data_IF_499835128220
#
_entry.id   IF_499835128220
#
_cell.length_a   1.000
_cell.length_b   1.000
_cell.length_c   1.000
_cell.angle_alpha   90.00
_cell.angle_beta   90.00
_cell.angle_gamma   90.00
#
_symmetry.space_group_name_H-M   'P 1'
#
loop_
_entity.id
_entity.type
_entity.pdbx_description
1 polymer ?
#
# COMPACT_ATOMS: atom_id res chain seq x y z
N UNK A 1 -4.71 -16.93 -19.58
CA UNK A 1 -4.70 -15.68 -18.44
C UNK A 1 -5.10 -15.23 -17.12
N UNK A 2 -4.03 -15.43 -16.38
CA UNK A 2 -4.87 -15.13 -14.95
C UNK A 2 -5.41 -13.83 -14.92
N UNK A 3 -6.72 -13.08 -14.03
CA UNK A 3 -6.66 -11.72 -14.16
C UNK A 3 -6.88 -12.19 -12.61
N UNK A 4 -6.89 -10.55 -11.68
CA UNK A 4 -7.05 -10.35 -10.40
C UNK A 4 -8.18 -9.62 -10.32
N UNK A 5 -9.06 -9.75 -9.11
CA UNK A 5 -10.44 -8.47 -8.80
C UNK A 5 -9.94 -8.17 -7.35
N UNK A 6 -10.12 -7.15 -7.24
CA UNK A 6 -9.74 -6.37 -6.05
C UNK A 6 -11.48 -5.71 -5.59
N UNK A 7 -11.84 -6.25 -4.03
CA UNK A 7 -12.81 -5.47 -4.01
C UNK A 7 -12.80 -5.25 -2.57
N UNK A 8 -13.02 -3.95 -2.22
CA UNK A 8 -13.19 -3.57 -1.13
C UNK A 8 -14.32 -2.73 -0.37
N UNK A 9 -14.60 -3.63 0.76
CA UNK A 9 -15.71 -3.23 0.86
C UNK A 9 -15.34 -2.75 3.10
N UNK A 10 -17.03 -2.09 3.55
CA UNK A 10 -16.39 -2.11 5.23
C UNK A 10 -16.49 -3.03 5.99
N UNK A 11 -16.06 -3.11 6.97
CA UNK A 11 -16.08 -4.38 7.91
C UNK A 11 -17.72 -4.97 8.42
N UNK A 12 -18.59 -4.14 8.72
CA UNK A 12 -19.56 -4.66 8.95
C UNK A 12 -20.34 -4.89 7.62
N UNK A 13 -20.23 -5.71 6.74
CA UNK A 13 -20.35 -6.21 5.38
C UNK A 13 -19.53 -7.72 5.24
N UNK A 14 -18.92 -8.15 5.93
CA UNK A 14 -17.79 -9.02 6.22
C UNK A 14 -18.42 -10.39 6.29
N UNK A 15 -20.10 -10.65 6.82
CA UNK A 15 -20.92 -11.88 7.00
C UNK A 15 -21.25 -12.18 5.55
N UNK A 16 -21.45 -11.08 4.83
CA UNK A 16 -22.40 -11.32 3.66
C UNK A 16 -21.27 -11.65 2.31
N UNK A 17 -19.62 -10.79 2.74
CA UNK A 17 -18.32 -11.09 1.38
C UNK A 17 -18.36 -12.39 1.87
N UNK A 18 -18.02 -13.21 2.97
CA UNK A 18 -17.54 -14.10 3.34
C UNK A 18 -18.58 -15.76 3.08
N UNK A 19 -20.20 -15.18 2.69
CA UNK A 19 -20.43 -15.94 1.81
C UNK A 19 -20.61 -16.12 0.40
N UNK A 20 -20.63 -14.37 0.23
CA UNK A 20 -20.34 -14.53 -1.76
C UNK A 20 -18.59 -15.11 -2.00
N UNK A 21 -17.63 -15.22 -0.99
CA UNK A 21 -16.73 -15.85 -1.25
C UNK A 21 -16.45 -17.51 -1.20
N UNK A 22 -17.29 -17.80 -0.47
CA UNK A 22 -17.58 -19.78 -0.37
C UNK A 22 -17.73 -19.86 -1.84
N UNK A 23 -19.19 -19.31 -2.73
CA UNK A 23 -19.58 -19.11 -3.82
C UNK A 23 -18.67 -18.72 -4.45
N UNK A 24 -17.95 -18.19 -4.63
CA UNK A 24 -16.75 -17.96 -5.90
C UNK A 24 -15.60 -19.00 -5.69
N UNK A 25 -15.75 -19.38 -4.40
CA UNK A 25 -14.34 -20.67 -3.96
C UNK A 25 -14.69 -21.71 -4.46
N UNK A 26 -15.88 -22.19 -4.42
CA UNK A 26 -16.40 -23.34 -5.57
C UNK A 26 -16.25 -23.50 -6.85
N UNK A 27 -16.19 -22.23 -7.72
CA UNK A 27 -15.64 -22.64 -9.02
C UNK A 27 -14.19 -22.77 -9.11
N UNK A 28 -13.92 -24.01 -10.79
CA UNK A 28 -12.86 -23.99 -10.36
C UNK A 28 -12.01 -23.04 -11.22
N UNK A 29 -10.79 -23.26 -10.40
CA UNK A 29 -9.51 -22.93 -10.91
C UNK A 29 -9.98 -20.86 -10.19
N UNK A 30 -10.87 -20.84 -9.45
CA UNK A 30 -10.67 -19.52 -8.69
C UNK A 30 -10.08 -19.92 -7.29
N UNK A 31 -8.98 -18.67 -6.79
CA UNK A 31 -8.49 -18.40 -5.80
C UNK A 31 -9.10 -16.95 -4.97
N UNK A 32 -9.26 -17.22 -3.34
CA UNK A 32 -9.18 -16.07 -3.18
C UNK A 32 -8.64 -16.07 -2.01
N UNK A 33 -8.20 -14.49 -1.56
CA UNK A 33 -7.01 -13.99 -0.58
C UNK A 33 -7.66 -12.89 -0.08
N UNK A 34 -7.85 -13.13 1.45
CA UNK A 34 -8.05 -11.63 1.84
C UNK A 34 -6.74 -11.03 2.54
N UNK A 35 -6.70 -9.65 2.05
CA UNK A 35 -5.45 -9.01 2.74
C UNK A 35 -5.48 -9.19 3.79
N UNK A 36 -4.67 -9.16 4.80
CA UNK A 36 -4.48 -9.27 6.37
C UNK A 36 -4.53 -7.48 6.90
N UNK A 37 -5.13 -7.38 8.01
CA UNK A 37 -5.51 -5.64 8.14
C UNK A 37 -4.15 -5.57 8.96
N UNK A 38 -3.24 -6.79 9.30
CA UNK A 38 -1.92 -5.99 9.89
C UNK A 38 -0.67 -6.44 9.07
N UNK A 39 0.09 -6.13 8.93
CA UNK A 39 1.56 -6.09 7.97
C UNK A 39 3.06 -5.88 8.85
N UNK A 40 3.41 -7.50 8.99
CA UNK A 40 4.54 -7.26 9.71
C UNK A 40 5.75 -7.87 9.10
N UNK A 41 6.91 -6.92 8.89
CA UNK A 41 8.32 -7.23 8.21
C UNK A 41 9.43 -6.86 9.78
N UNK A 42 10.46 -7.71 9.21
CA UNK A 42 11.70 -6.92 10.48
C UNK A 42 12.03 -5.80 10.84
N UNK A 43 11.20 -5.10 11.80
CA UNK A 43 11.47 -4.00 12.04
C UNK A 43 10.63 -3.07 11.66
N UNK A 44 9.46 -3.35 10.86
CA UNK A 44 8.51 -2.79 10.36
C UNK A 44 7.03 -3.27 10.75
N UNK A 45 6.12 -2.89 11.27
CA UNK A 45 4.94 -2.94 11.91
C UNK A 45 3.27 -1.77 11.42
N UNK A 46 2.75 -2.18 10.60
CA UNK A 46 1.79 -1.17 9.78
C UNK A 46 0.28 -2.00 10.38
N UNK A 47 -0.29 -1.50 10.95
CA UNK A 47 -2.07 -1.46 10.98
C UNK A 47 -2.74 -0.62 10.72
N UNK A 48 -3.75 -1.57 9.74
CA UNK A 48 -4.96 -0.67 8.73
C UNK A 48 -6.09 -0.13 9.89
N UNK A 49 -6.82 -0.86 10.69
CA UNK A 49 -7.90 -1.11 11.66
C UNK A 49 -7.27 0.45 12.12
N UNK A 50 -6.10 0.83 12.94
CA UNK A 50 -5.98 1.93 13.43
C UNK A 50 -4.68 2.51 12.89
N UNK A 51 -4.85 2.28 11.62
CA UNK A 51 -4.02 3.21 11.18
C UNK A 51 -2.65 3.94 11.93
N UNK A 52 -1.82 3.09 11.92
CA UNK A 52 -0.46 3.03 13.34
C UNK A 52 0.69 2.94 12.60
N UNK A 53 2.18 2.73 12.31
CA UNK A 53 2.94 2.58 11.56
C UNK A 53 3.94 2.60 12.79
N UNK A 54 4.69 1.57 12.85
CA UNK A 54 5.78 1.49 13.57
C UNK A 54 7.03 0.82 13.20
N UNK A 55 8.12 1.49 13.14
CA UNK A 55 9.88 1.58 12.62
C UNK A 55 10.48 1.13 13.49
N UNK A 56 11.18 0.06 13.68
CA UNK A 56 12.30 -0.04 14.78
C UNK A 56 11.72 -0.03 15.98
N UNK A 57 10.63 -0.18 16.26
CA UNK A 57 10.27 -0.01 17.57
C UNK A 57 9.25 1.20 18.14
N UNK A 58 9.40 2.32 17.29
CA UNK A 58 9.34 3.96 17.25
C UNK A 58 7.90 3.94 16.56
N UNK A 59 7.04 4.20 17.14
CA UNK A 59 5.63 4.82 16.43
C UNK A 59 5.80 6.37 15.09
N UNK A 60 5.87 6.25 14.22
CA UNK A 60 5.67 7.17 12.73
C UNK A 60 4.72 7.61 12.69
N UNK A 61 4.18 8.95 12.47
CA UNK A 61 3.28 9.97 12.95
C UNK A 61 3.04 9.88 11.17
N UNK A 62 2.06 9.75 10.30
CA UNK A 62 1.74 9.84 9.37
C UNK A 62 0.61 10.62 8.98
N UNK A 63 0.48 11.15 7.76
CA UNK A 63 -0.80 11.81 7.12
C UNK A 63 -1.64 11.04 6.62
N UNK A 64 -2.88 11.18 6.48
CA UNK A 64 -3.99 10.19 5.66
C UNK A 64 -3.71 9.56 4.55
N UNK A 65 -2.92 10.31 3.52
CA UNK A 65 -2.77 10.80 2.42
C UNK A 65 -1.33 9.37 2.59
N UNK A 66 0.29 9.69 3.51
CA UNK A 66 1.14 8.99 3.09
C UNK A 66 0.89 7.86 4.16
N UNK A 67 0.22 7.75 4.65
CA UNK A 67 -0.85 6.15 5.35
C UNK A 67 -0.90 5.41 4.23
N UNK A 68 -2.13 5.64 3.36
CA UNK A 68 -2.79 5.27 2.38
C UNK A 68 -2.04 4.59 1.70
N UNK A 69 -1.06 5.49 0.64
CA UNK A 69 -0.11 5.18 -0.43
C UNK A 69 0.88 4.09 0.28
N UNK A 70 1.07 4.16 1.66
CA UNK A 70 2.47 3.17 2.26
C UNK A 70 1.85 1.97 2.61
N UNK A 71 0.68 1.57 3.07
CA UNK A 71 -0.75 0.69 3.41
C UNK A 71 -0.90 -0.37 1.89
N UNK A 72 -1.11 0.52 0.91
CA UNK A 72 -1.23 -0.08 -0.39
C UNK A 72 0.32 -0.77 -0.22
N UNK A 73 1.43 -0.16 -0.78
CA UNK A 73 2.40 -0.49 -1.30
C UNK A 73 3.31 -1.92 -0.34
N UNK A 74 3.39 -1.43 0.65
CA UNK A 74 3.98 -2.55 2.09
C UNK A 74 3.06 -3.72 1.53
N UNK A 75 1.26 -3.54 1.03
CA UNK A 75 1.10 -4.83 1.09
C UNK A 75 1.94 -6.19 -0.06
N UNK A 76 2.72 -5.43 -0.88
CA UNK A 76 3.15 -6.11 -2.39
C UNK A 76 4.50 -5.77 -2.21
N UNK A 77 5.75 -5.94 -1.55
CA UNK A 77 6.82 -5.64 -1.36
C UNK A 77 7.26 -6.23 -2.87
N UNK A 78 8.00 -4.89 -3.72
CA UNK A 78 8.75 -5.33 -4.79
C UNK A 78 8.07 -4.90 -6.01
N UNK A 79 6.52 -5.12 -5.66
CA UNK A 79 6.09 -4.13 -6.80
C UNK A 79 5.93 -2.79 -6.89
N UNK A 80 6.39 -2.79 -8.33
CA UNK A 80 6.33 -1.03 -8.86
C UNK A 80 4.39 -0.40 -8.75
N UNK A 81 4.85 0.71 -8.21
CA UNK A 81 3.61 1.25 -8.58
C UNK A 81 3.93 2.43 -9.53
N UNK A 82 2.94 2.83 -10.70
CA UNK A 82 3.06 4.06 -11.44
C UNK A 82 3.06 4.96 -10.77
N UNK A 83 3.03 6.31 -11.46
CA UNK A 83 2.55 7.57 -11.02
C UNK A 83 1.19 7.38 -11.14
N UNK A 84 0.50 7.44 -12.29
CA UNK A 84 -0.94 6.55 -12.34
C UNK A 84 -1.79 6.35 -11.36
N UNK A 85 -0.90 5.23 -10.83
CA UNK A 85 -1.67 4.45 -10.08
C UNK A 85 -1.49 5.02 -8.57
N UNK A 86 -0.46 5.43 -8.08
CA UNK A 86 -0.36 6.26 -6.84
C UNK A 86 -1.18 7.58 -7.33
N UNK A 87 -1.64 7.97 -8.13
CA UNK A 87 -2.74 9.36 -7.99
C UNK A 87 -3.87 8.80 -7.79
N UNK A 88 -4.22 7.44 -8.55
CA UNK A 88 -5.33 6.34 -8.72
C UNK A 88 -5.53 6.58 -6.69
N UNK A 89 -4.84 5.92 -6.16
CA UNK A 89 -4.89 5.65 -4.71
C UNK A 89 -5.07 6.79 -3.42
N UNK A 90 -4.61 8.02 -4.12
CA UNK A 90 -4.62 9.29 -3.46
C UNK A 90 -5.68 10.01 -4.09
N UNK A 91 -5.93 10.37 -5.22
CA UNK A 91 -7.35 10.86 -5.44
C UNK A 91 -8.67 10.65 -6.28
N UNK A 92 -8.65 9.21 -6.70
CA UNK A 92 -8.98 8.33 -7.67
C UNK A 92 -8.99 8.73 -9.01
N UNK A 93 -8.41 9.70 -9.11
CA UNK A 93 -8.30 9.81 -10.80
C UNK A 93 -7.04 9.07 -11.39
N UNK A 94 -6.89 9.00 -12.60
CA UNK A 94 -6.24 8.41 -13.92
C UNK A 94 -5.35 9.29 -14.36
N UNK A 95 -6.06 10.22 -14.59
CA UNK A 95 -5.41 11.80 -15.19
C UNK A 95 -3.91 12.16 -14.48
N UNK A 96 -2.99 12.03 -15.11
CA UNK A 96 -1.83 12.51 -14.07
C UNK A 96 -1.36 13.95 -14.69
N UNK A 97 -1.41 15.00 -13.89
CA UNK A 97 -1.22 16.74 -14.03
C UNK A 97 0.24 16.64 -14.01
N UNK A 98 0.85 18.01 -14.06
CA UNK A 98 2.26 18.19 -13.81
C UNK A 98 2.12 18.42 -12.17
N UNK A 99 0.87 19.15 -11.73
CA UNK A 99 1.31 19.46 -10.25
C UNK A 99 0.76 18.33 -9.62
N UNK A 100 0.02 16.79 -10.12
CA UNK A 100 0.17 16.09 -9.05
C UNK A 100 1.38 14.95 -9.19
N UNK A 101 2.54 15.15 -10.55
CA UNK A 101 3.58 14.88 -10.20
C UNK A 101 4.77 15.24 -9.04
N UNK A 102 4.43 16.62 -8.53
CA UNK A 102 5.17 17.27 -7.94
C UNK A 102 4.78 16.77 -6.43
N UNK A 103 3.02 16.53 -6.29
CA UNK A 103 2.45 16.56 -5.66
C UNK A 103 2.62 14.68 -4.54
N UNK A 104 3.22 13.96 -5.48
CA UNK A 104 3.21 12.45 -5.31
C UNK A 104 4.98 12.48 -5.05
N UNK A 105 5.57 13.27 -5.80
CA UNK A 105 7.43 13.25 -5.39
C UNK A 105 7.84 13.95 -3.84
N UNK A 106 6.31 14.97 -3.89
CA UNK A 106 6.79 15.84 -2.29
C UNK A 106 6.23 14.49 -0.97
N UNK A 107 5.17 13.75 -1.30
CA UNK A 107 4.60 13.03 -0.58
C UNK A 107 5.66 11.47 0.01
N UNK A 108 6.14 11.18 -1.29
CA UNK A 108 7.11 9.95 -1.04
C UNK A 108 8.34 10.54 -0.08
N UNK A 109 8.93 11.74 -0.65
CA UNK A 109 9.88 12.32 -0.25
C UNK A 109 9.60 12.55 1.31
N UNK A 110 8.77 13.15 1.52
CA UNK A 110 7.66 13.21 3.50
C UNK A 110 7.94 11.80 3.76
N UNK A 111 7.54 10.63 3.52
CA UNK A 111 7.42 9.54 3.90
C UNK A 111 8.61 8.81 3.54
N UNK A 112 9.70 9.09 3.13
CA UNK A 112 11.00 8.40 2.83
C UNK A 112 11.77 9.22 4.54
N UNK A 113 11.60 9.89 4.61
CA UNK A 113 12.72 11.06 5.95
C UNK A 113 11.56 10.45 7.36
N UNK A 114 10.23 10.19 7.03
CA UNK A 114 9.47 9.95 8.45
C UNK A 114 9.91 8.56 8.56
N UNK A 115 10.15 7.32 7.30
CA UNK A 115 10.53 6.37 7.55
C UNK A 115 12.21 5.75 7.78
N UNK A 116 13.02 6.14 7.59
CA UNK A 116 14.18 6.03 7.99
C UNK A 116 14.43 5.44 8.91
N UNK A 117 15.41 4.16 8.66
CA UNK A 117 15.77 3.27 9.88
C UNK A 117 17.27 4.32 10.33
N UNK A 118 17.94 4.39 10.06
CA UNK A 118 19.32 4.51 10.40
C UNK A 118 20.17 5.37 9.16
N UNK A 119 20.79 6.78 9.51
CA UNK A 119 21.62 7.76 8.59
C UNK A 119 22.07 6.95 7.66
N UNK A 120 22.31 5.98 7.22
CA UNK A 120 22.73 5.20 6.08
C UNK A 120 22.05 4.46 5.34
N UNK A 121 20.92 4.54 6.23
CA UNK A 121 19.96 2.97 4.99
C UNK A 121 19.35 3.63 4.07
N UNK A 122 19.45 2.49 2.84
CA UNK A 122 18.24 3.01 1.57
C UNK A 122 16.91 3.03 2.05
N UNK A 123 15.97 2.85 2.95
CA UNK A 123 14.64 3.04 3.57
C UNK A 123 14.09 2.17 2.41
N UNK A 124 12.89 2.03 2.93
CA UNK A 124 11.65 1.43 2.35
C UNK A 124 11.17 1.84 1.36
N UNK A 125 11.22 3.03 0.98
CA UNK A 125 10.84 3.67 -0.54
C UNK A 125 11.84 4.00 -1.31
N UNK A 126 11.63 3.04 -2.63
CA UNK A 126 12.57 3.18 -3.99
C UNK A 126 12.34 3.75 -4.93
N UNK A 127 12.60 4.76 -5.70
CA UNK A 127 12.41 5.05 -6.92
C UNK A 127 12.53 4.31 -8.23
N UNK A 128 11.99 3.75 -9.14
CA UNK A 128 12.00 3.18 -10.40
C UNK A 128 12.04 4.53 -11.43
N UNK A 129 13.40 5.30 -11.71
CA UNK A 129 13.20 5.74 -12.33
C UNK A 129 12.15 5.77 -13.66
N UNK A 130 11.44 6.90 -14.16
CA UNK A 130 10.90 6.69 -15.15
C UNK A 130 9.74 6.16 -15.70
N UNK A 131 9.29 5.07 -14.12
CA UNK A 131 8.22 4.42 -13.67
C UNK A 131 7.14 4.91 -12.64
N UNK A 132 7.96 5.03 -11.32
CA UNK A 132 7.34 4.97 -10.46
C UNK A 132 8.22 4.64 -9.25
N UNK A 133 7.37 3.88 -8.24
CA UNK A 133 7.71 3.62 -7.05
C UNK A 133 7.72 2.49 -6.20
N UNK A 134 8.31 1.90 -5.45
CA UNK A 134 8.03 0.40 -5.01
C UNK A 134 8.51 0.34 -3.62
N UNK A 135 8.31 -0.43 -2.71
CA UNK A 135 8.36 -0.77 -1.20
C UNK A 135 9.64 -2.04 -1.61
N UNK A 136 9.91 -1.92 -0.64
CA UNK A 136 11.17 -2.86 -0.37
C UNK A 136 11.40 -3.29 1.15
N UNK A 137 11.93 -4.79 1.62
CA UNK A 137 12.29 -5.00 2.76
C UNK A 137 13.64 -5.14 2.39
N UNK A 138 13.88 -4.53 3.25
CA UNK A 138 15.65 -4.96 3.65
C UNK A 138 16.37 -5.41 4.93
#
# INVERSE_FOLDING_TARGET
LKRQMVIEFPEERLPEICSIKRKLQALEGVKIYMEPQQIRYPGFFLDMLQRKVVVEGKEVVLTAREFDVLAVMARHPGRVYTYEQICGILYGETDVRKETYNNIYCLIGSLRKKLVRRLQDSGYLHTVHGVGYRFEIN
#
